data_IF_846814076800
#
_entry.id   IF_846814076800
#
_cell.length_a   1.000
_cell.length_b   1.000
_cell.length_c   1.000
_cell.angle_alpha   90.00
_cell.angle_beta   90.00
_cell.angle_gamma   90.00
#
_symmetry.space_group_name_H-M   'P 1'
#
loop_
_entity.id
_entity.type
_entity.pdbx_description
1 polymer ?
#
# COMPACT_ATOMS: atom_id res chain seq x y z
N UNK A 1 -3.79 11.38 -4.61
CA UNK A 1 -3.30 10.23 -3.45
C UNK A 1 -3.06 9.21 -4.88
N UNK A 2 -1.84 8.42 -4.09
CA UNK A 2 -1.21 7.63 -4.86
C UNK A 2 -1.28 6.44 -4.16
N UNK A 3 -1.15 5.51 -5.51
CA UNK A 3 -1.76 4.16 -5.07
C UNK A 3 -0.88 2.96 -5.67
N UNK A 4 -0.65 1.82 -4.89
CA UNK A 4 0.29 0.90 -5.44
C UNK A 4 -0.30 -0.23 -6.74
N UNK A 5 -0.25 0.00 -7.85
CA UNK A 5 -0.99 -0.68 -9.15
C UNK A 5 -0.63 -1.94 -8.99
N UNK A 6 0.92 -2.40 -9.69
CA UNK A 6 1.35 -3.47 -9.60
C UNK A 6 2.83 -2.79 -9.07
N UNK A 7 3.15 -4.27 -8.52
CA UNK A 7 4.72 -4.84 -8.15
C UNK A 7 5.71 -5.27 -8.99
N UNK A 8 7.40 -4.78 -9.30
CA UNK A 8 7.74 -5.55 -10.19
C UNK A 8 8.50 -6.99 -9.09
N UNK A 9 8.28 -7.97 -10.52
CA UNK A 9 9.12 -9.25 -10.09
C UNK A 9 10.10 -9.29 -10.02
N UNK A 10 10.53 -10.23 -8.87
CA UNK A 10 11.81 -9.66 -8.77
C UNK A 10 12.34 -8.55 -7.99
N UNK A 11 11.50 -7.66 -7.58
CA UNK A 11 11.72 -6.40 -6.95
C UNK A 11 11.83 -6.44 -5.90
N UNK A 12 12.55 -5.45 -4.76
CA UNK A 12 12.58 -5.44 -3.66
C UNK A 12 11.44 -5.72 -2.57
N UNK A 13 10.46 -4.46 -3.69
CA UNK A 13 9.29 -5.32 -2.71
C UNK A 13 8.02 -6.54 -3.07
N UNK A 14 8.82 -6.95 -4.03
CA UNK A 14 8.41 -8.32 -4.37
C UNK A 14 8.71 -9.54 -3.23
N UNK A 15 10.25 -9.00 -3.09
CA UNK A 15 11.05 -10.38 -2.57
C UNK A 15 10.67 -10.09 -0.97
N UNK A 16 10.13 -8.71 -0.47
CA UNK A 16 9.77 -8.66 1.39
C UNK A 16 8.60 -8.75 1.16
N UNK A 17 7.68 -8.79 0.02
CA UNK A 17 6.19 -9.59 0.08
C UNK A 17 5.37 -8.99 0.76
N UNK A 18 5.53 -7.88 1.51
CA UNK A 18 5.02 -6.95 1.89
C UNK A 18 3.64 -5.95 1.36
N UNK A 19 4.13 -5.43 0.07
CA UNK A 19 3.32 -5.16 -0.38
C UNK A 19 2.36 -5.97 -1.00
N UNK A 20 1.14 -4.65 -1.53
CA UNK A 20 -0.15 -5.63 -2.31
C UNK A 20 -0.60 -4.54 -3.63
N UNK A 21 -0.79 -4.60 -4.74
CA UNK A 21 -1.65 -3.68 -5.34
C UNK A 21 -2.82 -3.49 -4.40
N UNK A 22 -3.27 -1.50 -4.75
CA UNK A 22 -4.32 -1.35 -4.44
C UNK A 22 -4.00 -0.85 -2.75
N UNK A 23 -2.82 -0.60 -2.35
CA UNK A 23 -2.17 -0.31 -1.15
C UNK A 23 -2.14 1.18 -1.56
N UNK A 24 -2.77 1.99 -0.35
CA UNK A 24 -2.33 3.36 -1.12
C UNK A 24 -1.41 4.18 -0.13
N UNK A 25 -0.31 5.15 -0.57
CA UNK A 25 0.65 5.38 -0.14
C UNK A 25 0.14 6.59 0.64
N UNK A 26 0.68 6.77 2.09
CA UNK A 26 0.18 7.60 2.79
C UNK A 26 1.53 8.60 3.42
N UNK A 27 2.82 7.74 3.36
CA UNK A 27 4.17 8.21 3.71
C UNK A 27 5.02 7.80 3.02
N UNK A 28 5.84 8.49 2.71
CA UNK A 28 7.63 7.93 2.30
C UNK A 28 8.33 8.66 2.94
N UNK A 29 9.53 8.30 3.70
CA UNK A 29 11.23 8.43 4.14
C UNK A 29 10.36 9.41 5.35
N UNK A 30 9.21 9.13 5.62
CA UNK A 30 8.68 10.33 6.87
C UNK A 30 8.16 11.70 6.37
N UNK A 31 7.94 11.53 5.21
CA UNK A 31 7.14 12.58 4.58
C UNK A 31 6.03 12.33 3.94
N UNK A 32 4.59 12.83 4.87
CA UNK A 32 3.78 12.38 4.61
C UNK A 32 2.98 13.13 2.86
N UNK A 33 2.59 11.95 2.61
CA UNK A 33 1.80 11.95 1.09
C UNK A 33 0.48 12.02 0.74
N UNK A 34 -0.58 11.70 1.74
CA UNK A 34 -1.40 11.71 1.47
C UNK A 34 -2.22 12.82 0.95
N UNK A 35 -1.77 13.87 0.50
CA UNK A 35 -2.43 15.37 -0.17
C UNK A 35 -1.54 15.33 -1.46
N UNK A 36 -0.13 14.53 -1.40
CA UNK A 36 0.10 14.81 -3.00
C UNK A 36 0.23 14.36 -4.03
N UNK A 37 0.15 14.02 -5.23
CA UNK A 37 -0.14 13.73 -6.45
C UNK A 37 1.37 13.10 -7.00
N UNK A 38 1.13 11.97 -8.04
CA UNK A 38 2.38 11.44 -8.97
C UNK A 38 3.75 12.69 -8.22
N UNK A 39 2.87 13.74 -9.28
CA UNK A 39 4.37 14.33 -9.65
C UNK A 39 5.13 14.63 -8.68
N UNK A 40 4.73 15.04 -7.01
CA UNK A 40 5.40 15.24 -6.13
C UNK A 40 6.03 13.64 -5.00
N UNK A 41 5.04 12.71 -5.34
CA UNK A 41 5.35 11.59 -4.74
C UNK A 41 6.45 10.59 -5.56
N UNK A 42 6.23 10.87 -6.89
CA UNK A 42 7.33 9.73 -7.23
C UNK A 42 9.01 10.10 -6.70
N UNK A 43 9.73 11.46 -7.64
CA UNK A 43 10.71 12.05 -7.16
C UNK A 43 11.21 11.90 -5.14
N UNK A 44 10.22 11.84 -4.39
CA UNK A 44 10.00 11.19 -2.83
C UNK A 44 11.02 9.57 -2.82
N UNK A 45 10.17 9.23 -3.57
CA UNK A 45 10.43 7.47 -3.54
C UNK A 45 11.72 7.59 -4.26
N UNK A 46 11.71 7.96 -5.35
CA UNK A 46 12.75 7.95 -6.16
C UNK A 46 14.46 8.54 -5.79
N UNK A 47 14.49 9.21 -4.47
CA UNK A 47 15.19 9.80 -3.70
C UNK A 47 15.51 9.10 -2.73
N UNK A 48 14.64 8.29 -2.77
CA UNK A 48 14.68 7.20 -1.22
C UNK A 48 15.94 6.52 -1.46
N UNK A 49 16.81 6.11 -2.55
CA UNK A 49 17.92 5.25 -3.10
C UNK A 49 17.79 4.05 -2.94
N UNK A 50 18.59 3.57 -1.75
CA UNK A 50 18.67 1.88 -1.05
C UNK A 50 17.72 1.68 -0.17
N UNK A 51 17.28 2.13 0.26
CA UNK A 51 15.82 2.16 1.13
C UNK A 51 14.45 2.70 1.55
N UNK A 52 13.84 2.48 1.15
CA UNK A 52 12.43 2.77 1.16
C UNK A 52 11.07 2.68 2.26
N UNK A 53 10.97 3.57 3.05
CA UNK A 53 9.94 3.34 4.40
C UNK A 53 8.67 3.90 3.81
N UNK A 54 7.39 3.19 3.66
CA UNK A 54 6.60 4.02 3.48
C UNK A 54 4.98 3.33 3.99
N UNK A 55 4.34 4.45 4.55
CA UNK A 55 2.50 4.00 5.76
C UNK A 55 2.39 3.74 4.09
N UNK A 56 1.37 3.08 4.16
CA UNK A 56 0.50 2.67 3.80
C UNK A 56 -0.82 2.40 4.25
N UNK A 57 -1.75 2.51 3.39
CA UNK A 57 -3.37 1.95 3.37
C UNK A 57 -3.95 1.29 3.00
N UNK A 58 -4.23 -0.10 3.69
CA UNK A 58 -4.54 -1.46 2.83
C UNK A 58 -6.42 -1.11 3.17
N UNK A 59 -6.97 -1.74 2.06
CA UNK A 59 -8.55 -1.94 2.41
C UNK A 59 -8.81 -2.78 2.18
N UNK A 60 -9.16 -3.42 3.82
CA UNK A 60 -9.91 -5.06 3.52
C UNK A 60 -10.97 -5.21 2.82
N UNK A 61 -11.00 -5.12 1.54
CA UNK A 61 -11.90 -5.81 0.79
C UNK A 61 -12.42 -7.36 1.37
N UNK A 62 -13.61 -7.27 2.26
CA UNK A 62 -13.83 -8.80 2.63
C UNK A 62 -14.04 -10.05 1.72
N UNK A 63 -13.07 -10.07 0.38
CA UNK A 63 -12.99 -11.05 -0.35
C UNK A 63 -11.76 -12.50 0.00
N UNK A 64 -11.09 -12.42 1.33
CA UNK A 64 -10.70 -12.78 1.49
C UNK A 64 -11.41 -13.96 2.94
N UNK A 65 -12.48 -13.83 3.15
CA UNK A 65 -13.79 -15.06 3.52
C UNK A 65 -14.12 -15.49 2.32
N UNK A 66 -14.09 -15.60 1.57
CA UNK A 66 -14.52 -16.31 -0.06
C UNK A 66 -14.02 -17.60 -0.10
N UNK A 67 -13.71 -18.30 0.90
CA UNK A 67 -12.93 -20.04 1.29
C UNK A 67 -14.24 -20.36 2.05
N UNK A 68 -14.98 -19.70 3.30
CA UNK A 68 -15.95 -19.99 3.65
C UNK A 68 -17.65 -19.30 3.55
N UNK A 69 -18.26 -20.20 3.11
CA UNK A 69 -19.80 -19.90 2.86
C UNK A 69 -20.50 -18.88 4.05
N UNK A 70 -21.60 -18.00 3.25
CA UNK A 70 -22.74 -17.48 3.92
C UNK A 70 -23.10 -16.06 4.14
N UNK A 71 -23.76 -15.47 3.65
CA UNK A 71 -24.54 -13.97 3.74
C UNK A 71 -24.85 -13.65 4.89
N UNK A 72 -24.24 -12.19 4.90
CA UNK A 72 -24.51 -11.38 5.36
C UNK A 72 -24.32 -9.31 5.23
N UNK A 73 -24.82 -8.46 5.44
CA UNK A 73 -24.98 -7.31 5.37
C UNK A 73 -23.81 -6.44 6.15
N UNK A 74 -23.40 -5.15 5.86
CA UNK A 74 -22.45 -4.22 6.69
C UNK A 74 -20.88 -4.49 6.07
N UNK A 75 -20.55 -3.83 4.94
CA UNK A 75 -19.37 -3.60 5.10
C UNK A 75 -18.85 -2.31 5.70
N UNK A 76 -18.88 -2.15 6.54
CA UNK A 76 -17.59 -1.34 7.41
C UNK A 76 -16.46 -1.90 6.44
N UNK A 77 -15.79 -0.85 5.96
CA UNK A 77 -14.78 -1.37 5.17
C UNK A 77 -13.46 -1.07 5.90
N UNK A 78 -12.98 -1.89 6.84
CA UNK A 78 -12.44 -1.95 7.62
C UNK A 78 -10.95 -1.79 6.70
N UNK A 79 -10.03 -0.53 7.27
CA UNK A 79 -9.03 -0.42 6.35
C UNK A 79 -7.82 -0.40 7.56
N UNK A 80 -6.89 -0.97 7.28
CA UNK A 80 -5.69 -1.24 8.00
C UNK A 80 -4.30 -0.21 7.46
N UNK A 81 -4.11 0.54 8.48
CA UNK A 81 -2.64 1.59 8.49
C UNK A 81 -1.77 0.44 8.48
N UNK A 82 -0.43 0.33 7.82
CA UNK A 82 0.82 -0.75 7.71
C UNK A 82 1.82 0.41 7.26
N UNK A 83 3.03 0.79 8.37
CA UNK A 83 4.13 0.89 8.11
C UNK A 83 5.05 0.12 7.39
N UNK A 84 5.75 0.01 6.32
CA UNK A 84 6.32 -0.89 5.39
C UNK A 84 7.79 -0.40 5.26
N UNK A 85 8.43 -1.11 5.15
CA UNK A 85 10.30 -0.72 4.89
C UNK A 85 10.54 -1.99 3.84
N UNK A 86 10.94 -0.96 2.61
CA UNK A 86 11.37 -2.10 1.81
C UNK A 86 13.51 -1.87 1.33
#
# INVERSE_FOLDING_TARGET
GVYINRIRQGGPADIVGLLRPYDRILQVNGTRTVEYDCCLTVPLIAAAGDRLEIVVQRLLVSNELKSQRSEDSSSASDSSIVTKTI
#
